data_IF_555795101466
#
_entry.id   IF_555795101466
#
_cell.length_a   1.000
_cell.length_b   1.000
_cell.length_c   1.000
_cell.angle_alpha   90.00
_cell.angle_beta   90.00
_cell.angle_gamma   90.00
#
_symmetry.space_group_name_H-M   'P 1'
#
loop_
_entity.id
_entity.type
_entity.pdbx_description
1 polymer ?
#
# COMPACT_ATOMS: atom_id res chain seq x y z
N UNK A 1 4.57 -7.69 0.64
CA UNK A 1 4.51 -6.24 0.37
C UNK A 1 4.81 -6.24 -1.51
N UNK A 2 5.52 -6.76 -2.24
CA UNK A 2 5.34 -6.74 -3.63
C UNK A 2 4.58 -6.69 -4.43
N UNK A 3 3.36 -7.64 -3.59
CA UNK A 3 2.54 -7.82 -4.61
C UNK A 3 1.09 -6.94 -4.51
N UNK A 4 1.23 -5.87 -3.05
CA UNK A 4 0.16 -5.16 -2.92
C UNK A 4 0.59 -4.05 -3.98
N UNK A 5 2.03 -3.63 -4.34
CA UNK A 5 2.49 -2.59 -4.96
C UNK A 5 1.92 -2.47 -6.20
N UNK A 6 2.31 -3.78 -6.74
CA UNK A 6 2.12 -4.69 -8.05
C UNK A 6 0.24 -4.48 -8.65
N UNK A 7 -0.34 -4.19 -7.34
CA UNK A 7 -1.96 -4.24 -7.20
C UNK A 7 -2.30 -2.62 -7.39
N UNK A 8 -1.29 -1.94 -6.56
CA UNK A 8 -1.30 -0.55 -6.87
C UNK A 8 -1.26 -0.19 -8.23
N UNK A 9 -0.24 -0.43 -8.78
CA UNK A 9 0.11 -0.32 -10.20
C UNK A 9 -0.39 -0.95 -11.35
N UNK A 10 -1.59 -1.60 -11.11
CA UNK A 10 -2.45 -1.95 -11.66
C UNK A 10 -3.55 -1.63 -11.99
N UNK A 11 -3.68 -0.64 -10.36
CA UNK A 11 -5.51 0.15 -10.74
C UNK A 11 -4.61 1.34 -11.29
N UNK A 12 -3.99 2.18 -10.80
CA UNK A 12 -3.44 3.37 -10.85
C UNK A 12 -2.40 3.66 -12.32
N UNK A 13 -2.14 2.72 -12.41
CA UNK A 13 -1.13 2.71 -14.04
C UNK A 13 -0.14 3.29 -13.47
N UNK A 14 0.53 3.51 -12.28
CA UNK A 14 1.54 3.91 -11.95
C UNK A 14 1.85 3.33 -10.50
N UNK A 15 3.41 3.35 -10.15
CA UNK A 15 3.71 2.87 -8.99
C UNK A 15 3.68 4.22 -7.68
N UNK A 16 3.61 3.60 -6.64
CA UNK A 16 3.46 4.83 -5.52
C UNK A 16 4.50 5.75 -4.94
N UNK A 17 4.37 6.52 -5.02
CA UNK A 17 5.88 7.42 -4.67
C UNK A 17 6.27 7.02 -3.07
N UNK A 18 5.18 6.56 -2.44
CA UNK A 18 5.63 6.06 -1.12
C UNK A 18 5.20 4.76 -0.54
N UNK A 19 5.39 3.93 0.34
CA UNK A 19 5.04 3.12 0.79
C UNK A 19 5.33 2.39 2.38
N UNK A 20 4.48 2.93 3.15
CA UNK A 20 5.02 2.66 4.53
C UNK A 20 3.72 1.50 5.13
N UNK A 21 4.68 0.53 5.85
CA UNK A 21 3.93 -0.47 5.91
C UNK A 21 3.63 0.06 7.75
N UNK A 22 2.21 -0.39 7.71
CA UNK A 22 1.77 -0.31 9.31
C UNK A 22 1.86 -1.09 10.19
N UNK A 23 2.48 -1.64 11.10
CA UNK A 23 1.97 -2.86 12.09
C UNK A 23 1.27 -2.19 12.57
N UNK A 24 0.26 -3.25 12.82
CA UNK A 24 -0.66 -3.74 14.42
C UNK A 24 -0.57 -4.98 14.92
N UNK A 25 -0.69 -4.48 16.55
CA UNK A 25 -0.33 -5.64 17.65
C UNK A 25 -1.80 -6.20 17.81
N UNK A 26 -1.36 -7.09 17.46
CA UNK A 26 -2.43 -8.35 17.59
C UNK A 26 -2.81 -8.68 16.38
N UNK A 27 -2.69 -8.10 15.25
CA UNK A 27 -3.26 -8.22 14.06
C UNK A 27 -2.23 -9.10 13.22
N UNK A 28 -3.11 -10.18 12.71
CA UNK A 28 -2.05 -11.27 11.40
C UNK A 28 -1.85 -10.45 10.35
N UNK A 29 -2.80 -9.32 9.97
CA UNK A 29 -2.63 -8.34 8.92
C UNK A 29 -1.74 -7.72 8.85
N UNK A 30 -1.08 -7.53 7.30
CA UNK A 30 -0.54 -6.25 7.37
C UNK A 30 -1.24 -5.35 6.33
N UNK A 31 -0.89 -4.08 7.27
CA UNK A 31 -1.58 -3.04 6.24
C UNK A 31 -0.01 -2.01 5.54
N UNK A 32 -0.54 -1.43 4.92
CA UNK A 32 0.54 -0.59 3.74
C UNK A 32 0.06 0.51 3.52
N UNK A 33 0.26 1.62 3.50
CA UNK A 33 -0.33 2.92 3.17
C UNK A 33 0.87 3.41 2.25
N UNK A 34 -0.29 3.51 0.74
CA UNK A 34 0.38 4.09 -0.73
C UNK A 34 0.31 5.81 -0.44
N UNK A 35 1.33 6.61 -0.62
CA UNK A 35 1.29 7.48 -1.08
C UNK A 35 1.25 7.76 -2.37
N UNK A 36 0.41 8.48 -3.46
CA UNK A 36 0.54 8.88 -4.84
C UNK A 36 1.01 10.18 -5.05
N UNK A 37 0.82 10.10 -6.36
CA UNK A 37 1.68 11.62 -6.84
C UNK A 37 0.70 12.52 -6.65
N UNK A 38 -0.41 12.28 -6.77
CA UNK A 38 -1.38 13.72 -6.69
C UNK A 38 -1.49 13.81 -4.93
N UNK A 39 -0.85 13.16 -3.86
CA UNK A 39 -0.58 13.48 -2.63
C UNK A 39 -1.77 12.72 -2.07
N UNK A 40 -2.73 12.18 -2.51
CA UNK A 40 -3.39 10.77 -2.31
C UNK A 40 -3.22 9.91 -1.31
N UNK A 41 -3.79 9.12 -0.98
CA UNK A 41 -3.59 8.21 0.19
C UNK A 41 -4.31 6.78 0.04
N UNK A 42 -3.62 5.77 0.05
CA UNK A 42 -4.51 4.30 -0.25
C UNK A 42 -3.62 3.16 0.93
N UNK A 43 -4.80 2.68 1.83
CA UNK A 43 -4.18 1.52 2.15
C UNK A 43 -4.51 0.16 1.74
N UNK A 44 -3.59 -0.31 2.03
CA UNK A 44 -3.65 -1.76 1.06
C UNK A 44 -3.71 -2.66 2.38
N UNK A 45 -4.41 -3.70 1.58
CA UNK A 45 -4.35 -5.30 3.19
C UNK A 45 -4.05 -6.42 2.62
N UNK A 46 -3.43 -6.79 3.23
CA UNK A 46 -2.49 -7.75 2.55
C UNK A 46 -2.03 -9.03 3.82
N UNK A 47 -1.82 -10.36 3.52
CA UNK A 47 -2.10 -11.18 4.75
C UNK A 47 -2.38 -12.76 4.65
#
# INVERSE_FOLDING_TARGET
MQQLIELYKQHFGTAPLKAETLAKAGSNRVYVRFTGNGGGTVIGVGG
#
